data_IF_907983737580
#
_entry.id   IF_907983737580
#
_cell.length_a   1.000
_cell.length_b   1.000
_cell.length_c   1.000
_cell.angle_alpha   90.00
_cell.angle_beta   90.00
_cell.angle_gamma   90.00
#
_symmetry.space_group_name_H-M   'P 1'
#
loop_
_entity.id
_entity.type
_entity.pdbx_description
1 polymer ?
#
# COMPACT_ATOMS: atom_id res chain seq x y z
N UNK A 1 4.40 20.36 -10.38
CA UNK A 1 3.07 21.62 -11.23
C UNK A 1 2.81 21.99 -10.08
N UNK A 2 2.25 23.34 -10.62
CA UNK A 2 1.02 24.23 -9.78
C UNK A 2 -0.53 23.18 -9.65
N UNK A 3 -1.04 23.75 -8.42
CA UNK A 3 -2.17 22.99 -8.77
C UNK A 3 -3.72 23.15 -9.11
N UNK A 4 -2.94 23.97 -10.44
CA UNK A 4 -3.82 24.97 -11.55
C UNK A 4 -4.02 24.02 -12.68
N UNK A 5 -3.00 22.89 -12.87
CA UNK A 5 -3.19 21.79 -13.74
C UNK A 5 -4.05 20.69 -13.44
N UNK A 6 -5.06 20.45 -12.65
CA UNK A 6 -6.06 19.43 -12.47
C UNK A 6 -5.28 17.93 -12.85
N UNK A 7 -4.36 17.71 -13.04
CA UNK A 7 -3.78 16.28 -13.24
C UNK A 7 -2.86 15.50 -12.05
N UNK A 8 -3.45 14.54 -12.25
CA UNK A 8 -2.78 13.65 -10.91
C UNK A 8 -1.30 13.85 -10.74
N UNK A 9 -0.54 13.49 -9.73
CA UNK A 9 1.01 13.42 -9.73
C UNK A 9 1.76 12.48 -9.36
N UNK A 10 0.48 11.22 -9.99
CA UNK A 10 1.23 9.99 -9.96
C UNK A 10 1.80 9.51 -11.10
N UNK A 11 2.95 8.65 -10.92
CA UNK A 11 3.96 8.91 -11.66
C UNK A 11 4.27 6.75 -12.14
N UNK A 12 4.55 6.93 -13.43
CA UNK A 12 4.82 4.91 -14.10
C UNK A 12 6.16 5.22 -14.78
N UNK A 13 7.48 4.21 -14.08
CA UNK A 13 8.17 4.20 -14.80
C UNK A 13 8.72 2.66 -14.93
N UNK A 14 8.34 2.17 -16.19
CA UNK A 14 8.53 0.98 -16.94
C UNK A 14 9.48 0.74 -17.81
N UNK A 15 10.23 -0.55 -17.60
CA UNK A 15 11.57 -0.95 -18.97
C UNK A 15 11.78 -2.04 -17.66
N UNK A 16 12.88 -2.51 -19.17
CA UNK A 16 13.72 -3.62 -18.66
C UNK A 16 14.93 -3.03 -17.05
N UNK A 17 15.07 -4.58 -16.84
CA UNK A 17 16.59 -4.60 -15.63
C UNK A 17 17.48 -3.93 -16.71
N UNK A 18 18.50 -2.75 -15.89
CA UNK A 18 19.18 -2.26 -16.31
C UNK A 18 19.46 -1.33 -17.13
N UNK A 19 18.02 -0.85 -17.39
CA UNK A 19 17.98 0.37 -18.29
C UNK A 19 17.78 1.57 -17.75
N UNK A 20 17.87 1.94 -16.08
CA UNK A 20 17.82 2.95 -15.48
C UNK A 20 16.91 3.28 -14.44
N UNK A 21 16.02 2.52 -14.23
CA UNK A 21 14.70 3.34 -13.57
C UNK A 21 15.08 3.45 -12.41
N UNK A 22 15.90 2.44 -11.99
CA UNK A 22 16.30 2.62 -10.45
C UNK A 22 17.15 4.22 -9.92
N UNK A 23 17.40 4.17 -10.86
CA UNK A 23 18.58 5.46 -10.73
C UNK A 23 17.23 6.94 -11.33
N UNK A 24 16.20 6.91 -11.96
CA UNK A 24 15.62 7.85 -12.29
C UNK A 24 14.82 7.52 -11.27
N UNK A 25 14.17 6.64 -9.99
CA UNK A 25 13.45 6.59 -8.74
C UNK A 25 13.97 7.00 -8.17
N UNK A 26 15.71 7.17 -7.90
CA UNK A 26 16.35 7.83 -7.17
C UNK A 26 16.64 9.70 -7.15
N UNK A 27 16.69 9.44 -8.40
CA UNK A 27 16.50 10.95 -8.66
C UNK A 27 15.12 11.53 -8.36
N UNK A 28 13.87 11.13 -8.23
CA UNK A 28 12.90 11.33 -8.33
C UNK A 28 12.49 11.63 -6.69
N UNK A 29 12.83 10.58 -5.82
CA UNK A 29 12.57 10.23 -4.56
C UNK A 29 13.40 11.68 -3.77
N UNK A 30 14.49 11.93 -4.06
CA UNK A 30 15.60 13.26 -3.53
C UNK A 30 14.78 14.51 -4.18
N UNK A 31 14.43 14.78 -5.77
CA UNK A 31 13.48 15.77 -5.70
C UNK A 31 12.48 16.34 -5.01
N UNK A 32 11.77 15.26 -5.06
CA UNK A 32 10.56 14.86 -3.50
C UNK A 32 10.88 15.55 -2.59
N UNK A 33 11.77 14.51 -1.62
CA UNK A 33 12.34 15.15 -0.64
C UNK A 33 12.59 16.44 -0.39
N UNK A 34 13.65 17.17 -1.14
CA UNK A 34 13.79 18.53 -1.62
C UNK A 34 12.63 19.82 -1.49
N UNK A 35 11.93 19.41 -2.30
CA UNK A 35 10.64 20.21 -2.36
C UNK A 35 9.80 20.10 -0.57
N UNK A 36 10.51 19.59 0.21
CA UNK A 36 10.08 19.23 1.70
C UNK A 36 8.14 17.98 1.47
N UNK A 37 8.04 17.66 0.32
CA UNK A 37 7.20 16.39 0.89
C UNK A 37 7.85 15.23 1.42
N UNK A 38 7.07 14.50 2.17
CA UNK A 38 7.71 12.76 2.89
C UNK A 38 7.36 12.21 1.88
N UNK A 39 8.34 10.82 2.11
CA UNK A 39 8.77 9.73 1.36
C UNK A 39 8.51 8.62 1.70
N UNK A 40 7.94 7.33 0.77
CA UNK A 40 7.71 6.18 1.61
C UNK A 40 8.27 5.55 0.55
N UNK A 41 8.98 4.67 0.62
CA UNK A 41 9.77 3.77 -0.40
C UNK A 41 9.50 2.45 -0.34
N UNK A 42 8.92 1.52 -1.00
CA UNK A 42 9.14 -0.07 -0.95
C UNK A 42 10.03 -0.39 -1.43
N UNK A 43 11.13 -1.06 -1.20
CA UNK A 43 12.42 -1.45 -1.52
C UNK A 43 12.68 -3.16 -1.37
N UNK A 44 12.44 -3.84 -2.49
CA UNK A 44 12.39 -5.35 -2.57
C UNK A 44 13.65 -5.71 -2.90
N UNK A 45 14.40 -4.53 -3.46
CA UNK A 45 16.42 -5.09 -3.88
C UNK A 45 17.00 -4.40 -2.77
N UNK A 46 16.78 -3.88 -1.83
CA UNK A 46 17.93 -2.84 -1.31
C UNK A 46 18.84 -2.17 -1.99
N UNK A 47 18.19 -1.36 -3.01
CA UNK A 47 18.55 -0.63 -3.81
C UNK A 47 18.46 1.19 -2.89
N UNK A 48 17.83 1.30 -1.94
CA UNK A 48 17.34 2.31 -1.80
C UNK A 48 18.24 3.03 -0.51
N UNK A 49 18.49 1.37 0.08
CA UNK A 49 19.23 2.16 1.63
C UNK A 49 20.27 3.00 2.11
N UNK A 50 21.26 3.09 1.02
CA UNK A 50 22.20 4.38 0.92
C UNK A 50 21.73 5.82 0.91
N UNK A 51 20.72 5.67 -0.23
CA UNK A 51 19.62 7.13 0.10
C UNK A 51 18.82 7.38 1.04
N UNK A 52 18.66 6.63 1.22
CA UNK A 52 17.18 6.82 2.63
C UNK A 52 18.36 7.60 3.64
N UNK A 53 19.09 6.81 4.12
CA UNK A 53 20.21 7.03 4.84
C UNK A 53 21.31 8.49 4.48
N UNK A 54 21.95 8.53 3.11
CA UNK A 54 22.21 10.61 3.04
C UNK A 54 20.72 11.71 3.16
N UNK A 55 19.81 11.04 2.59
CA UNK A 55 18.82 11.92 3.00
C UNK A 55 18.21 12.21 4.30
N UNK A 56 18.74 11.73 5.53
CA UNK A 56 18.50 11.43 6.69
C UNK A 56 17.00 10.77 7.11
N UNK A 57 17.00 9.46 6.52
CA UNK A 57 15.55 8.87 6.95
C UNK A 57 15.97 7.63 7.47
N UNK A 58 14.88 7.05 8.20
CA UNK A 58 14.86 5.42 8.17
C UNK A 58 15.02 4.45 7.62
N UNK A 59 15.87 3.76 6.92
CA UNK A 59 15.37 2.17 6.10
C UNK A 59 14.95 1.49 7.24
N UNK A 60 14.02 0.57 7.36
CA UNK A 60 13.42 -0.24 8.41
C UNK A 60 13.43 -2.15 7.22
N UNK A 61 14.22 -2.64 7.69
CA UNK A 61 14.25 -4.00 7.86
C UNK A 61 12.86 -5.16 8.65
N UNK A 62 12.21 -5.01 7.98
CA UNK A 62 10.43 -5.69 8.84
C UNK A 62 10.98 -7.31 8.99
N UNK A 63 11.46 -7.86 8.56
CA UNK A 63 12.39 -8.68 9.27
C UNK A 63 13.17 -9.29 10.03
N UNK A 64 13.73 -8.26 10.81
CA UNK A 64 14.65 -8.15 12.10
C UNK A 64 13.38 -8.34 13.22
N UNK A 65 12.28 -7.68 12.86
CA UNK A 65 11.47 -7.44 14.29
C UNK A 65 11.41 -6.90 15.06
N UNK A 66 12.58 -5.82 15.02
CA UNK A 66 12.59 -4.57 15.51
C UNK A 66 11.75 -3.43 15.54
N UNK A 67 10.96 -3.36 14.07
CA UNK A 67 10.30 -2.75 13.46
C UNK A 67 8.40 -3.15 13.54
N UNK A 68 7.54 -2.49 14.04
CA UNK A 68 6.09 -3.38 13.76
C UNK A 68 4.85 -1.78 13.49
N UNK A 69 4.34 -3.06 11.97
CA UNK A 69 2.95 -2.44 12.05
C UNK A 69 1.95 -2.81 12.85
N UNK A 70 1.10 -2.33 13.83
CA UNK A 70 -0.10 -2.72 13.93
C UNK A 70 -1.16 -3.28 13.25
N UNK A 71 -1.73 -4.25 13.05
CA UNK A 71 -2.63 -4.41 11.99
C UNK A 71 -3.86 -3.67 12.56
N UNK A 72 -4.14 -4.39 13.83
CA UNK A 72 -5.18 -3.40 14.53
C UNK A 72 -5.37 -2.15 14.83
N UNK A 73 -4.71 -1.23 14.24
CA UNK A 73 -4.35 0.20 14.16
C UNK A 73 -5.05 0.44 12.86
N UNK A 74 -6.55 1.02 13.67
CA UNK A 74 -7.30 1.88 12.50
C UNK A 74 -6.83 2.86 11.34
N UNK A 75 -6.79 2.48 10.17
CA UNK A 75 -5.87 2.89 9.23
C UNK A 75 -7.03 4.08 8.38
N UNK A 76 -6.18 5.37 7.79
CA UNK A 76 -7.35 5.86 7.19
C UNK A 76 -7.62 5.33 5.82
N UNK A 77 -8.22 5.11 4.71
CA UNK A 77 -8.87 4.34 3.85
C UNK A 77 -9.14 5.51 2.77
N UNK A 78 -10.19 6.43 3.52
CA UNK A 78 -11.00 7.55 2.34
C UNK A 78 -10.69 8.41 3.54
N UNK A 79 -11.05 9.18 2.74
CA UNK A 79 -11.81 10.59 3.02
C UNK A 79 -13.34 10.53 4.10
N UNK A 80 -13.05 10.35 5.18
CA UNK A 80 -14.43 10.24 6.40
C UNK A 80 -14.56 11.71 6.66
N UNK A 81 -16.02 12.07 5.78
CA UNK A 81 -17.00 13.06 5.61
C UNK A 81 -17.20 13.74 7.13
N UNK A 82 -16.44 13.56 8.06
CA UNK A 82 -15.79 13.75 9.62
C UNK A 82 -15.05 15.16 9.74
N UNK A 83 -13.81 14.87 8.64
CA UNK A 83 -12.65 15.63 9.13
C UNK A 83 -12.12 17.17 8.82
N UNK A 84 -13.40 17.20 7.30
CA UNK A 84 -13.22 18.09 6.73
C UNK A 84 -13.57 19.72 7.46
N UNK A 85 -12.72 20.65 7.98
CA UNK A 85 -13.05 22.00 8.46
C UNK A 85 -13.95 22.46 7.89
N UNK A 86 -15.32 23.01 8.54
CA UNK A 86 -16.22 23.98 8.22
C UNK A 86 -16.25 24.51 7.10
N UNK A 87 -17.10 23.46 6.08
CA UNK A 87 -18.42 23.93 5.52
C UNK A 87 -19.65 23.26 5.67
N UNK A 88 -20.58 23.53 6.55
CA UNK A 88 -21.97 23.12 6.30
C UNK A 88 -22.70 22.92 5.03
N UNK A 89 -22.59 22.14 3.88
CA UNK A 89 -23.29 21.60 2.91
C UNK A 89 -24.06 21.24 3.53
N UNK A 90 -25.71 21.51 3.23
CA UNK A 90 -26.73 21.05 3.63
C UNK A 90 -27.31 19.32 3.30
N UNK A 91 -27.39 18.55 4.49
CA UNK A 91 -27.58 17.39 4.60
C UNK A 91 -28.59 16.77 4.73
N UNK A 92 -29.64 18.05 5.06
CA UNK A 92 -31.00 17.77 5.01
C UNK A 92 -31.87 16.29 4.56
N UNK A 93 -31.34 16.03 3.06
CA UNK A 93 -32.12 15.38 2.04
C UNK A 93 -31.66 13.95 2.18
N UNK A 94 -30.92 13.48 2.70
CA UNK A 94 -29.93 12.23 2.16
C UNK A 94 -30.55 11.18 2.21
N UNK A 95 -31.05 9.93 2.15
CA UNK A 95 -31.71 8.92 2.13
C UNK A 95 -30.73 8.28 3.77
N UNK A 96 -31.55 7.85 4.32
CA UNK A 96 -30.95 6.44 5.50
C UNK A 96 -29.83 5.20 5.17
N UNK A 97 -30.17 5.38 3.77
CA UNK A 97 -29.15 4.11 2.66
C UNK A 97 -27.97 4.47 3.44
N UNK A 98 -27.33 5.70 2.97
CA UNK A 98 -26.33 5.96 3.01
C UNK A 98 -25.33 6.08 4.50
N UNK A 99 -25.43 4.92 5.49
CA UNK A 99 -24.89 5.08 6.80
C UNK A 99 -23.60 5.61 6.15
N UNK A 100 -22.66 7.15 6.92
CA UNK A 100 -21.44 7.09 6.53
C UNK A 100 -20.47 6.48 7.12
N UNK A 101 -19.72 5.91 5.77
CA UNK A 101 -18.71 4.94 6.08
C UNK A 101 -17.44 5.36 6.92
N UNK A 102 -17.45 4.74 8.15
CA UNK A 102 -16.62 5.28 9.38
C UNK A 102 -15.08 4.69 8.92
N UNK A 103 -14.29 5.50 9.83
CA UNK A 103 -12.66 4.99 9.56
C UNK A 103 -12.61 3.45 10.09
N UNK A 104 -13.76 2.72 11.36
CA UNK A 104 -13.40 1.69 11.49
C UNK A 104 -13.97 1.16 11.10
N UNK A 105 -15.40 1.08 10.41
CA UNK A 105 -15.69 0.50 9.50
C UNK A 105 -15.06 -0.27 8.07
N UNK A 106 -14.48 0.53 7.70
CA UNK A 106 -13.05 0.50 6.37
C UNK A 106 -12.77 -0.20 7.23
N UNK A 107 -11.72 0.03 8.35
CA UNK A 107 -10.56 -0.93 8.70
C UNK A 107 -11.09 -2.38 8.96
N UNK A 108 -11.88 -2.61 9.28
CA UNK A 108 -12.58 -3.98 9.34
C UNK A 108 -12.13 -4.96 8.54
N UNK A 109 -13.30 -4.20 7.59
CA UNK A 109 -12.87 -4.58 5.97
C UNK A 109 -11.71 -4.88 5.72
N UNK A 110 -10.41 -4.07 5.61
CA UNK A 110 -9.39 -3.99 5.23
C UNK A 110 -8.75 -5.23 6.40
N UNK A 111 -9.18 -5.52 7.90
CA UNK A 111 -8.71 -6.95 8.14
C UNK A 111 -9.37 -7.95 7.70
N UNK A 112 -10.70 -8.11 7.30
CA UNK A 112 -11.08 -9.46 6.55
C UNK A 112 -9.96 -9.82 5.32
N UNK A 113 -9.51 -8.65 4.59
CA UNK A 113 -8.89 -9.09 3.64
C UNK A 113 -7.19 -9.26 3.91
N UNK A 114 -6.66 -8.50 5.32
CA UNK A 114 -5.63 -9.11 5.40
C UNK A 114 -5.78 -10.52 6.35
N UNK A 115 -6.59 -10.84 6.78
CA UNK A 115 -6.67 -12.00 7.66
C UNK A 115 -6.87 -13.08 5.99
N UNK A 116 -7.66 -12.87 5.09
CA UNK A 116 -7.36 -13.71 4.03
C UNK A 116 -6.39 -13.99 3.15
N UNK A 117 -5.05 -12.67 3.28
CA UNK A 117 -4.78 -12.59 2.53
C UNK A 117 -3.17 -13.79 3.38
N UNK A 118 -3.56 -13.68 5.07
CA UNK A 118 -2.23 -14.46 5.58
C UNK A 118 -2.89 -16.38 5.10
N UNK A 119 -4.32 -16.53 5.35
CA UNK A 119 -4.28 -17.78 5.25
C UNK A 119 -5.75 -17.99 4.65
N UNK A 120 -6.07 -19.23 3.65
CA UNK A 120 -7.29 -19.49 3.55
C UNK A 120 -8.47 -19.95 3.97
N UNK A 121 -9.21 -18.92 5.29
CA UNK A 121 -9.90 -18.51 6.00
C UNK A 121 -11.91 -19.06 5.19
N UNK A 122 -12.36 -19.10 5.12
CA UNK A 122 -13.45 -19.40 4.84
C UNK A 122 -14.41 -17.90 4.83
N UNK A 123 -15.55 -17.95 4.08
CA UNK A 123 -16.35 -16.66 4.37
C UNK A 123 -17.08 -17.29 6.09
N UNK A 124 -17.33 -18.01 6.65
CA UNK A 124 -17.81 -18.38 7.86
C UNK A 124 -16.94 -18.05 8.70
N UNK A 125 -15.66 -18.40 9.08
CA UNK A 125 -14.32 -18.35 9.94
C UNK A 125 -13.80 -16.57 9.10
N UNK A 126 -13.99 -15.67 8.59
CA UNK A 126 -14.09 -14.01 7.54
C UNK A 126 -15.01 -13.30 8.94
N UNK A 127 -16.12 -13.68 8.89
CA UNK A 127 -17.32 -13.71 9.51
C UNK A 127 -16.98 -13.35 11.33
N UNK A 128 -16.65 -14.98 11.55
CA UNK A 128 -16.54 -14.74 13.00
C UNK A 128 -15.44 -13.94 13.45
N UNK A 129 -14.01 -13.71 12.84
CA UNK A 129 -13.15 -13.11 12.84
C UNK A 129 -13.65 -11.26 12.68
N UNK A 130 -14.68 -10.98 11.72
CA UNK A 130 -14.97 -9.63 12.20
C UNK A 130 -16.16 -9.34 13.55
N UNK A 131 -16.89 -10.62 13.56
CA UNK A 131 -17.53 -10.60 15.23
C UNK A 131 -16.65 -10.02 16.26
N UNK A 132 -15.26 -11.06 16.43
CA UNK A 132 -14.64 -11.03 17.43
C UNK A 132 -13.70 -9.34 17.55
N UNK A 133 -13.44 -8.85 15.89
CA UNK A 133 -12.64 -7.75 15.98
C UNK A 133 -13.69 -6.79 16.77
N UNK A 134 -15.11 -6.62 16.48
CA UNK A 134 -16.00 -5.58 16.96
C UNK A 134 -16.04 -5.70 18.30
N UNK A 135 -15.68 -7.29 18.73
CA UNK A 135 -16.15 -7.03 20.08
C UNK A 135 -15.16 -6.52 20.86
N UNK A 136 -13.74 -6.79 20.46
CA UNK A 136 -12.34 -6.42 21.14
C UNK A 136 -12.14 -4.63 20.60
N UNK A 137 -13.35 -4.14 20.09
CA UNK A 137 -13.17 -2.45 19.55
C UNK A 137 -13.54 -2.20 20.59
N UNK A 138 -15.01 -2.61 21.00
CA UNK A 138 -15.66 -1.91 21.81
C UNK A 138 -15.33 -2.10 22.85
N UNK A 139 -14.40 -3.17 23.42
CA UNK A 139 -14.11 -4.05 24.73
C UNK A 139 -13.15 -2.62 24.89
N UNK A 140 -12.16 -1.95 24.10
CA UNK A 140 -11.22 -1.18 24.23
C UNK A 140 -11.50 0.66 24.17
N UNK A 141 -13.42 0.60 23.58
CA UNK A 141 -13.87 1.93 23.80
C UNK A 141 -13.64 2.65 22.53
N UNK A 142 -13.63 2.12 20.98
CA UNK A 142 -12.81 1.81 19.82
C UNK A 142 -14.32 1.90 19.18
N UNK A 143 -15.44 2.77 18.53
CA UNK A 143 -16.26 3.02 18.04
C UNK A 143 -16.22 3.79 16.73
N UNK A 144 -17.42 3.74 16.11
CA UNK A 144 -17.25 4.49 14.95
C UNK A 144 -17.42 6.01 15.49
N UNK A 145 -17.92 6.65 16.55
CA UNK A 145 -17.95 7.77 16.46
C UNK A 145 -16.38 8.44 17.79
N UNK A 146 -15.09 7.57 17.35
CA UNK A 146 -14.19 7.41 17.87
C UNK A 146 -13.34 8.92 17.34
N UNK A 147 -12.94 9.77 17.85
CA UNK A 147 -11.69 10.83 17.52
C UNK A 147 -10.58 10.27 17.87
N UNK A 148 -9.60 9.78 16.32
CA UNK A 148 -8.64 9.05 16.38
C UNK A 148 -7.27 10.63 16.53
N UNK A 149 -7.56 11.84 16.25
CA UNK A 149 -6.78 12.48 16.47
C UNK A 149 -6.28 12.76 17.91
N UNK A 150 -6.79 12.17 19.11
CA UNK A 150 -6.35 11.88 20.33
C UNK A 150 -5.61 10.58 20.72
N UNK A 151 -5.83 9.59 19.70
CA UNK A 151 -5.27 8.40 20.11
C UNK A 151 -3.49 8.80 19.53
N UNK A 152 -3.17 6.92 20.39
CA UNK A 152 -1.54 7.66 20.15
C UNK A 152 -1.97 5.36 19.74
N UNK A 153 -0.55 4.97 19.05
CA UNK A 153 -0.15 3.92 18.80
C UNK A 153 -0.76 2.57 19.78
N UNK A 154 -0.61 3.18 21.24
CA UNK A 154 -0.42 2.61 22.14
C UNK A 154 -2.00 2.35 22.85
N UNK A 155 -3.02 3.29 22.29
CA UNK A 155 -3.92 2.71 22.54
C UNK A 155 -4.62 2.00 21.74
N UNK A 156 -4.61 1.56 21.27
CA UNK A 156 -4.80 0.38 20.28
C UNK A 156 -4.52 -1.16 20.35
N UNK A 157 -5.71 -1.91 20.32
CA UNK A 157 -5.35 -3.36 20.46
C UNK A 157 -4.45 -3.97 19.78
N UNK A 158 -3.58 -4.87 20.28
CA UNK A 158 -2.36 -5.78 19.80
C UNK A 158 -2.85 -7.16 19.35
N UNK A 159 -2.30 -7.53 18.16
CA UNK A 159 -2.75 -8.99 17.86
C UNK A 159 -2.77 -9.95 19.17
N UNK A 160 -1.99 -10.05 20.39
CA UNK A 160 -2.11 -10.69 21.46
C UNK A 160 -3.30 -10.31 21.95
N UNK A 161 -3.73 -8.69 22.27
CA UNK A 161 -5.11 -9.23 22.66
C UNK A 161 -6.35 -9.44 21.74
N UNK A 162 -6.38 -9.42 20.75
CA UNK A 162 -7.18 -10.45 19.84
C UNK A 162 -7.15 -11.91 20.22
N UNK A 163 -5.89 -12.32 20.04
CA UNK A 163 -5.78 -13.70 20.90
C UNK A 163 -6.78 -14.06 21.87
N UNK A 164 -6.07 -13.17 22.72
CA UNK A 164 -7.02 -13.65 24.37
C UNK A 164 -8.16 -13.53 24.16
N UNK A 165 -8.93 -12.54 23.47
CA UNK A 165 -10.25 -12.30 23.55
C UNK A 165 -10.58 -13.48 22.79
N UNK A 166 -10.69 -13.95 21.74
CA UNK A 166 -10.72 -15.17 20.99
C UNK A 166 -10.77 -16.38 21.67
N UNK A 167 -9.59 -16.96 22.66
CA UNK A 167 -9.07 -17.84 23.73
C UNK A 167 -10.37 -17.71 24.88
N UNK A 168 -10.28 -16.43 25.34
CA UNK A 168 -12.01 -16.10 26.06
C UNK A 168 -13.39 -16.92 25.76
N UNK A 169 -13.69 -16.25 24.43
CA UNK A 169 -14.54 -16.59 24.08
C UNK A 169 -14.90 -18.46 23.63
N UNK A 170 -13.71 -18.69 23.51
CA UNK A 170 -13.81 -20.63 23.16
C UNK A 170 -13.65 -20.96 24.46
N UNK A 171 -13.30 -20.19 25.63
CA UNK A 171 -12.86 -20.81 26.77
C UNK A 171 -14.40 -21.24 27.67
N UNK A 172 -14.96 -20.45 27.30
CA UNK A 172 -16.37 -19.75 27.76
C UNK A 172 -17.03 -20.19 26.94
N UNK A 173 -17.62 -20.63 25.76
CA UNK A 173 -18.56 -21.45 24.66
C UNK A 173 -19.39 -22.25 25.49
N UNK A 174 -20.68 -21.64 25.42
CA UNK A 174 -21.85 -22.41 26.18
C UNK A 174 -22.70 -22.53 25.00
N UNK A 175 -22.87 -24.70 24.96
CA UNK A 175 -23.72 -25.27 24.26
C UNK A 175 -25.14 -24.52 23.93
N UNK A 176 -25.53 -24.45 25.01
CA UNK A 176 -26.94 -23.64 25.23
C UNK A 176 -27.68 -22.59 25.00
N UNK A 177 -26.66 -21.80 24.91
CA UNK A 177 -26.58 -20.71 24.10
C UNK A 177 -26.51 -20.29 22.86
N UNK A 178 -28.07 -19.30 21.96
CA UNK A 178 -27.34 -19.67 20.47
C UNK A 178 -26.13 -18.16 19.91
N UNK A 179 -25.19 -19.05 19.90
CA UNK A 179 -24.19 -18.00 18.82
C UNK A 179 -24.71 -17.60 17.61
N UNK A 180 -23.82 -16.61 16.91
CA UNK A 180 -23.56 -16.48 15.61
C UNK A 180 -22.66 -17.58 14.87
N UNK A 181 -21.98 -18.14 15.38
CA UNK A 181 -20.86 -19.33 14.96
C UNK A 181 -20.78 -20.10 16.12
N UNK A 182 -20.24 -20.95 15.46
CA UNK A 182 -20.31 -22.48 16.12
C UNK A 182 -18.62 -22.42 17.13
N UNK A 183 -18.69 -23.13 17.60
CA UNK A 183 -17.76 -23.98 18.46
C UNK A 183 -16.56 -24.46 17.65
N UNK A 184 -16.48 -25.05 16.77
CA UNK A 184 -15.57 -25.53 15.64
C UNK A 184 -15.27 -24.33 15.08
N UNK A 185 -16.14 -23.30 14.29
CA UNK A 185 -16.03 -22.35 13.76
C UNK A 185 -14.88 -21.38 14.46
N UNK A 186 -14.83 -21.08 16.13
CA UNK A 186 -14.02 -20.82 17.13
C UNK A 186 -13.06 -21.43 17.12
N UNK A 187 -13.06 -22.75 17.15
CA UNK A 187 -12.00 -22.78 17.46
C UNK A 187 -10.60 -22.89 16.38
N UNK A 188 -11.48 -23.50 15.11
CA UNK A 188 -10.85 -23.43 13.55
C UNK A 188 -9.94 -22.45 13.75
N UNK A 189 -11.03 -20.57 13.86
CA UNK A 189 -10.04 -19.17 13.88
C UNK A 189 -9.46 -19.20 14.78
N UNK A 190 -9.60 -19.65 16.04
CA UNK A 190 -8.25 -19.39 17.58
C UNK A 190 -6.77 -20.10 16.62
N UNK A 191 -6.82 -21.45 16.31
CA UNK A 191 -5.90 -22.36 15.62
C UNK A 191 -5.32 -21.42 14.12
N UNK A 192 -6.36 -20.71 13.57
CA UNK A 192 -5.47 -20.32 11.97
C UNK A 192 -4.91 -18.93 12.64
N UNK A 193 -5.32 -18.19 13.73
CA UNK A 193 -4.54 -16.92 13.80
C UNK A 193 -3.13 -17.35 14.50
N UNK A 194 -3.21 -18.38 15.93
CA UNK A 194 -2.49 -19.01 16.65
C UNK A 194 -0.98 -18.07 16.47
N UNK A 195 -0.43 -18.73 15.40
CA UNK A 195 1.33 -18.52 14.91
C UNK A 195 1.35 -16.75 14.36
N UNK A 196 0.53 -16.06 14.22
CA UNK A 196 0.65 -14.32 14.00
C UNK A 196 0.49 -13.70 15.10
N UNK A 197 -0.07 -14.30 16.01
CA UNK A 197 -0.68 -13.45 17.53
C UNK A 197 0.24 -13.42 18.89
N UNK A 198 0.13 -15.02 19.17
CA UNK A 198 1.10 -15.58 19.96
C UNK A 198 2.21 -16.54 19.84
N UNK A 199 1.86 -17.07 18.83
CA UNK A 199 3.28 -18.30 17.96
C UNK A 199 4.54 -17.41 17.39
N UNK A 200 5.07 -18.32 16.42
CA UNK A 200 6.41 -18.18 15.71
C UNK A 200 6.22 -16.71 14.84
N UNK A 201 5.49 -16.44 14.28
CA UNK A 201 4.87 -15.08 13.46
C UNK A 201 4.93 -13.77 14.18
N UNK A 202 4.68 -13.99 15.44
CA UNK A 202 3.82 -12.83 16.26
C UNK A 202 4.89 -11.64 16.45
N UNK A 203 6.56 -11.98 16.36
CA UNK A 203 7.53 -11.13 16.36
C UNK A 203 7.25 -9.91 14.98
N UNK A 204 6.80 -10.35 14.23
CA UNK A 204 5.93 -9.59 12.97
C UNK A 204 5.00 -8.45 13.14
N UNK A 205 3.64 -9.17 13.91
CA UNK A 205 2.44 -8.49 13.38
C UNK A 205 1.84 -8.02 15.33
N UNK A 206 2.76 -9.03 16.28
CA UNK A 206 2.23 -8.49 17.92
C UNK A 206 2.88 -7.41 18.25
N UNK A 207 2.12 -6.00 18.65
CA UNK A 207 2.66 -4.86 19.49
C UNK A 207 2.04 -3.60 18.72
N UNK A 208 2.35 -2.39 19.64
CA UNK A 208 1.86 -1.10 18.56
C UNK A 208 2.97 -1.45 17.43
N UNK A 209 2.44 0.13 16.57
CA UNK A 209 3.68 0.53 15.52
C UNK A 209 4.32 1.22 16.29
N UNK A 210 5.37 0.99 15.64
CA UNK A 210 6.83 1.65 16.22
C UNK A 210 7.74 2.63 15.15
N UNK A 211 6.97 2.35 14.28
CA UNK A 211 7.46 2.72 12.67
C UNK A 211 8.33 4.37 13.09
N UNK A 212 8.93 4.87 12.89
CA UNK A 212 9.30 6.44 13.18
C UNK A 212 8.23 7.34 12.26
N UNK A 213 8.14 8.34 12.44
CA UNK A 213 7.43 9.70 11.93
C UNK A 213 8.49 10.36 10.59
N UNK A 214 9.43 9.65 10.31
CA UNK A 214 10.80 10.17 9.53
C UNK A 214 10.16 10.54 8.20
N UNK A 215 10.61 11.89 7.50
CA UNK A 215 10.14 12.22 6.45
C UNK A 215 10.85 11.57 5.26
N UNK A 216 11.94 10.97 5.27
CA UNK A 216 11.84 9.69 4.24
C UNK A 216 12.14 8.13 5.06
N UNK A 217 11.02 7.55 5.03
CA UNK A 217 11.11 6.05 5.35
C UNK A 217 11.19 5.23 4.04
N UNK A 218 12.12 4.00 4.22
CA UNK A 218 12.70 2.91 3.57
C UNK A 218 12.15 1.49 3.93
N UNK A 219 11.09 1.27 2.72
CA UNK A 219 10.44 -0.51 3.69
C UNK A 219 11.48 -1.34 3.13
N UNK A 220 12.61 -1.95 3.27
CA UNK A 220 13.13 -3.26 2.85
C UNK A 220 12.66 -4.05 3.36
N UNK A 221 12.23 -5.37 2.00
CA UNK A 221 11.39 -6.03 1.73
C UNK A 221 12.27 -7.41 1.37
N UNK A 222 13.34 -7.09 0.82
CA UNK A 222 14.29 -8.28 0.09
C UNK A 222 14.12 -9.65 1.18
N UNK A 223 14.30 -9.73 2.08
CA UNK A 223 14.51 -10.76 3.02
C UNK A 223 12.84 -11.52 3.19
N UNK A 224 12.23 -10.79 3.16
CA UNK A 224 10.36 -11.09 2.87
C UNK A 224 10.18 -11.75 1.74
N UNK A 225 10.88 -11.30 0.61
CA UNK A 225 10.13 -12.28 -0.49
C UNK A 225 10.47 -13.50 -0.62
N UNK A 226 11.68 -13.94 0.51
CA UNK A 226 12.41 -15.46 0.51
C UNK A 226 11.36 -16.02 1.71
N UNK A 227 10.39 -15.20 1.92
CA UNK A 227 10.12 -15.93 3.22
C UNK A 227 8.52 -16.56 2.50
N UNK A 228 7.84 -17.66 3.16
CA UNK A 228 6.51 -18.26 2.82
C UNK A 228 5.50 -17.18 2.95
N UNK A 229 4.94 -17.94 1.19
CA UNK A 229 3.82 -16.62 0.86
C UNK A 229 2.75 -16.21 1.73
N UNK A 230 1.98 -16.96 2.66
CA UNK A 230 1.27 -16.41 3.58
C UNK A 230 2.27 -15.03 4.22
N UNK A 231 3.24 -15.39 4.75
CA UNK A 231 4.05 -14.34 5.67
C UNK A 231 4.12 -12.89 4.91
N UNK A 232 4.80 -13.42 3.90
CA UNK A 232 4.69 -12.77 2.72
C UNK A 232 3.95 -11.67 2.31
N UNK A 233 2.44 -12.49 2.01
CA UNK A 233 1.45 -11.86 1.31
C UNK A 233 0.56 -10.74 2.58
N UNK A 234 0.52 -11.14 3.37
CA UNK A 234 0.15 -10.60 5.10
C UNK A 234 1.40 -9.67 5.22
N UNK A 235 2.20 -9.52 5.45
CA UNK A 235 3.34 -8.23 5.60
C UNK A 235 3.18 -7.21 4.70
N UNK A 236 2.99 -7.68 3.36
CA UNK A 236 2.70 -6.42 2.14
C UNK A 236 1.89 -5.72 2.40
N UNK A 237 0.88 -6.48 2.47
CA UNK A 237 -0.59 -6.04 2.87
C UNK A 237 -0.54 -5.27 3.86
N UNK A 238 -0.15 -5.78 4.91
CA UNK A 238 0.13 -4.29 6.28
C UNK A 238 0.56 -2.81 5.99
N UNK A 239 2.03 -3.48 5.19
CA UNK A 239 3.03 -2.38 5.21
C UNK A 239 2.11 -1.32 3.96
N UNK A 240 1.48 -1.88 2.95
CA UNK A 240 0.34 -1.28 1.81
C UNK A 240 -0.68 -0.41 2.74
N UNK A 241 -1.10 -0.91 3.58
CA UNK A 241 -1.77 0.08 4.90
C UNK A 241 -1.51 0.72 5.86
N UNK A 242 -0.25 0.72 5.85
CA UNK A 242 0.37 2.26 6.41
C UNK A 242 0.84 3.27 5.41
N UNK A 243 1.15 2.83 4.57
CA UNK A 243 1.84 3.74 3.58
C UNK A 243 0.02 4.18 2.72
N UNK A 244 -0.68 3.65 2.59
CA UNK A 244 -2.33 4.21 2.09
C UNK A 244 -2.78 5.43 3.37
N UNK A 245 -2.75 4.83 4.58
CA UNK A 245 -2.36 5.66 5.71
C UNK A 245 -1.71 7.17 5.83
N UNK A 246 -0.57 7.20 5.60
CA UNK A 246 0.30 8.19 5.11
C UNK A 246 0.03 8.82 3.99
N UNK A 247 -0.33 8.40 2.88
CA UNK A 247 -1.06 9.41 1.87
C UNK A 247 -2.21 9.91 1.53
N UNK A 248 -3.16 9.38 2.33
CA UNK A 248 -4.59 9.65 2.79
C UNK A 248 -4.95 10.38 4.12
N UNK A 249 -4.72 9.85 5.11
CA UNK A 249 -4.61 10.53 6.51
C UNK A 249 -3.66 11.70 6.58
N UNK A 250 -2.67 11.46 6.54
CA UNK A 250 -1.57 12.79 6.61
C UNK A 250 -1.27 13.77 5.58
N UNK A 251 -1.53 13.38 4.41
CA UNK A 251 -1.05 14.20 3.41
C UNK A 251 0.16 14.38 3.32
N UNK A 252 0.56 15.39 1.70
CA UNK A 252 2.18 15.81 1.44
C UNK A 252 3.29 14.40 1.02
N UNK A 253 2.82 13.54 0.82
CA UNK A 253 3.27 12.00 0.46
C UNK A 253 3.56 11.48 -1.00
N UNK A 254 5.34 11.24 -0.93
CA UNK A 254 5.24 10.32 -1.59
C UNK A 254 5.46 9.32 -1.64
N UNK A 255 4.42 8.29 -1.93
CA UNK A 255 5.09 6.47 -2.02
C UNK A 255 5.45 5.72 -3.31
N UNK A 256 6.29 5.35 -3.01
CA UNK A 256 7.24 4.35 -4.28
C UNK A 256 7.03 3.12 -3.97
N UNK A 257 6.38 2.53 -5.10
CA UNK A 257 6.30 0.96 -5.18
C UNK A 257 6.97 0.76 -6.49
N UNK A 258 8.35 -0.19 -5.99
CA UNK A 258 9.59 -0.60 -7.28
C UNK A 258 9.13 -1.98 -6.86
N UNK A 259 9.29 -2.74 -8.17
CA UNK A 259 8.89 -4.13 -8.79
C UNK A 259 7.14 -4.92 -8.20
N UNK A 260 6.40 -3.19 -9.17
CA UNK A 260 5.03 -3.59 -8.84
C UNK A 260 4.15 -4.64 -8.65
N UNK A 261 4.81 -6.17 -9.78
CA UNK A 261 4.51 -7.43 -9.69
C UNK A 261 4.41 -7.97 -8.52
N UNK A 262 5.25 -8.00 -7.39
CA UNK A 262 4.92 -8.56 -6.50
C UNK A 262 3.81 -8.64 -5.48
N UNK A 263 2.76 -7.78 -6.38
CA UNK A 263 0.85 -7.11 -5.65
C UNK A 263 0.33 -8.29 -6.53
N UNK A 264 1.03 -9.02 -7.61
CA UNK A 264 -0.26 -9.51 -8.84
C UNK A 264 -0.39 -10.74 -8.00
N UNK A 265 0.22 -11.24 -6.74
CA UNK A 265 -0.72 -12.10 -6.60
C UNK A 265 -1.46 -12.16 -5.62
N UNK A 266 -2.05 -10.80 -5.61
CA UNK A 266 -3.04 -9.97 -4.14
C UNK A 266 -3.86 -9.34 -5.10
N UNK A 267 -5.46 -9.57 -5.93
CA UNK A 267 -5.92 -8.78 -6.49
C UNK A 267 -6.41 -7.60 -5.45
N UNK A 268 -6.46 -8.07 -4.38
CA UNK A 268 -7.36 -7.02 -3.44
C UNK A 268 -5.97 -5.74 -3.14
N UNK A 269 -4.65 -6.23 -2.99
CA UNK A 269 -4.24 -5.14 -3.08
C UNK A 269 -3.67 -4.43 -3.76
N UNK A 270 -3.99 -4.29 -5.34
CA UNK A 270 -3.95 -4.16 -6.91
C UNK A 270 -5.09 -2.96 -6.36
N UNK A 271 -6.03 -4.04 -5.99
CA UNK A 271 -7.64 -2.41 -5.72
C UNK A 271 -7.17 -1.22 -4.71
N UNK A 272 -6.45 -1.98 -3.47
CA UNK A 272 -6.58 -0.71 -2.91
C UNK A 272 -5.04 0.15 -3.19
N UNK A 273 -3.90 -0.64 -4.48
CA UNK A 273 -3.13 0.64 -4.98
C UNK A 273 -3.88 1.46 -5.92
N UNK A 274 -4.81 0.94 -6.65
CA UNK A 274 -5.89 1.44 -7.70
C UNK A 274 -6.23 2.51 -7.17
N UNK A 275 -7.14 2.11 -5.77
CA UNK A 275 -7.82 3.37 -5.10
C UNK A 275 -7.00 4.50 -4.63
N UNK A 276 -5.79 4.58 -4.16
CA UNK A 276 -5.26 5.42 -3.42
C UNK A 276 -4.62 6.36 -4.85
N UNK A 277 -4.26 5.93 -5.61
CA UNK A 277 -3.85 6.57 -6.97
C UNK A 277 -4.83 7.64 -7.30
N UNK A 278 -6.58 7.10 -7.23
CA UNK A 278 -7.63 8.06 -7.80
C UNK A 278 -7.57 8.97 -6.88
N UNK A 279 -6.88 8.69 -5.16
CA UNK A 279 -7.46 9.81 -4.16
C UNK A 279 -6.58 10.84 -3.38
N UNK A 280 -5.37 10.33 -4.07
CA UNK A 280 -4.10 11.21 -3.50
C UNK A 280 -3.70 12.37 -3.87
N UNK A 281 -4.28 12.86 -4.74
CA UNK A 281 -4.37 14.10 -5.50
C UNK A 281 -5.19 14.82 -3.97
N UNK A 282 -6.13 14.80 -3.54
CA UNK A 282 -6.67 15.67 -2.60
C UNK A 282 -6.33 16.05 -1.57
N UNK A 283 -4.99 15.09 -1.26
CA UNK A 283 -4.30 15.14 -0.11
C UNK A 283 -2.91 15.93 -0.40
N UNK A 284 -2.60 16.05 -1.64
CA UNK A 284 -1.29 16.98 -2.32
C UNK A 284 -0.05 15.54 -2.06
N UNK A 285 -0.74 14.49 -2.38
CA UNK A 285 -0.06 13.17 -2.24
C UNK A 285 0.27 12.49 -3.80
N UNK A 286 0.84 11.66 -3.31
CA UNK A 286 1.45 10.78 -4.97
C UNK A 286 2.27 9.13 -4.99
N UNK A 287 1.81 8.72 -6.05
CA UNK A 287 2.04 7.44 -5.92
C UNK A 287 3.03 7.38 -7.35
N UNK A 288 4.34 6.56 -6.98
CA UNK A 288 5.04 6.39 -7.46
C UNK A 288 5.19 4.51 -7.84
N UNK A 289 4.80 3.99 -9.40
CA UNK A 289 4.58 2.49 -9.48
C UNK A 289 5.99 2.84 -10.45
N UNK A 290 7.02 1.39 -10.43
CA UNK A 290 7.69 0.68 -10.75
C UNK A 290 7.79 -0.04 -11.86
N UNK A 291 8.18 -0.74 -12.50
CA UNK A 291 8.19 -2.73 -12.78
C UNK A 291 8.63 -2.82 -14.28
N UNK A 292 9.23 -3.93 -14.36
CA UNK A 292 10.60 -4.45 -14.93
C UNK A 292 9.42 -4.68 -16.30
N UNK A 293 8.42 -5.59 -16.13
CA UNK A 293 7.65 -6.12 -17.30
C UNK A 293 6.18 -6.32 -17.12
N UNK A 294 6.30 -5.34 -18.03
CA UNK A 294 4.22 -4.85 -18.33
C UNK A 294 3.61 -6.43 -19.14
N UNK A 295 4.15 -7.89 -19.02
CA UNK A 295 3.33 -8.96 -20.05
C UNK A 295 2.81 -9.35 -18.79
N UNK A 296 2.91 -9.62 -17.30
CA UNK A 296 2.58 -9.84 -15.96
C UNK A 296 1.00 -8.88 -16.04
N UNK A 297 1.20 -7.70 -15.90
CA UNK A 297 -0.02 -7.63 -16.22
C UNK A 297 -0.84 -7.07 -17.08
N UNK A 298 -0.54 -8.23 -18.37
CA UNK A 298 -1.33 -7.92 -19.26
C UNK A 298 -2.48 -9.58 -19.54
N UNK A 299 -2.26 -10.67 -18.60
CA UNK A 299 -2.62 -11.27 -18.77
C UNK A 299 -4.39 -11.26 -18.55
N UNK A 300 -5.21 -12.24 -19.36
CA UNK A 300 -6.13 -12.05 -19.59
C UNK A 300 -7.08 -11.97 -18.18
N UNK A 301 -6.58 -12.71 -17.10
CA UNK A 301 -7.01 -13.14 -15.93
C UNK A 301 -6.96 -11.54 -15.08
N UNK A 302 -6.65 -11.22 -15.31
CA UNK A 302 -5.63 -9.78 -14.18
C UNK A 302 -6.16 -8.48 -15.11
N UNK A 303 -5.98 -8.42 -16.52
CA UNK A 303 -5.74 -7.17 -17.02
C UNK A 303 -6.73 -6.53 -16.86
N UNK A 304 -8.27 -6.59 -16.30
CA UNK A 304 -9.21 -5.24 -15.86
C UNK A 304 -8.63 -5.25 -14.64
N UNK A 305 -7.75 -5.73 -13.61
CA UNK A 305 -7.62 -4.93 -12.75
C UNK A 305 -6.31 -4.02 -12.51
N UNK A 306 -5.39 -4.40 -13.72
CA UNK A 306 -4.20 -3.78 -13.85
C UNK A 306 -4.04 -2.58 -15.17
N UNK A 307 -4.82 -2.98 -16.20
CA UNK A 307 -5.22 -1.48 -16.85
C UNK A 307 -5.34 -0.12 -16.09
N UNK A 308 -6.26 0.28 -15.07
CA UNK A 308 -6.03 1.15 -14.50
C UNK A 308 -4.73 1.79 -13.81
N UNK A 309 -3.43 0.68 -13.33
CA UNK A 309 -2.20 1.52 -13.01
C UNK A 309 -1.74 1.88 -13.99
N UNK A 310 -1.96 1.39 -15.72
CA UNK A 310 -0.94 2.67 -16.36
C UNK A 310 -2.12 3.74 -17.17
N UNK A 311 -2.72 3.92 -17.05
CA UNK A 311 -4.20 4.64 -17.28
C UNK A 311 -4.15 6.25 -16.45
N UNK A 312 -3.87 5.71 -15.16
CA UNK A 312 -4.28 7.13 -14.09
C UNK A 312 -2.88 7.85 -14.12
N UNK A 313 -1.55 7.18 -14.15
CA UNK A 313 -0.25 7.79 -13.83
C UNK A 313 -0.39 8.93 -15.34
N UNK A 314 -0.19 10.37 -15.09
CA UNK A 314 -0.40 11.29 -15.76
C UNK A 314 0.99 11.23 -16.27
N UNK A 315 2.30 11.43 -15.06
CA UNK A 315 3.53 10.70 -15.84
C UNK A 315 4.46 9.90 -15.75
N UNK A 316 5.11 9.51 -17.20
CA UNK A 316 5.08 8.28 -17.32
C UNK A 316 6.32 8.56 -18.22
N UNK A 317 7.47 7.40 -18.12
CA UNK A 317 8.68 7.18 -18.10
C UNK A 317 9.11 5.67 -18.75
N UNK A 318 9.01 6.13 -19.72
CA UNK A 318 8.89 4.34 -20.74
C UNK A 318 10.20 4.40 -21.05
N UNK A 319 11.20 3.16 -20.65
CA UNK A 319 12.67 2.81 -20.80
C UNK A 319 12.16 1.84 -21.94
N UNK A 320 13.73 0.77 -22.15
CA UNK A 320 13.53 -0.21 -23.20
C UNK A 320 12.59 -1.17 -22.58
N UNK A 321 11.61 -1.42 -23.55
CA UNK A 321 10.41 -2.45 -23.74
C UNK A 321 10.48 -3.77 -23.24
N UNK A 322 11.87 -4.19 -23.88
CA UNK A 322 12.64 -5.42 -24.04
C UNK A 322 12.38 -6.50 -25.11
N UNK A 323 11.96 -7.65 -24.86
CA UNK A 323 11.47 -8.34 -26.11
C UNK A 323 10.37 -8.30 -26.30
N UNK A 324 8.95 -7.74 -25.16
CA UNK A 324 7.61 -7.76 -25.32
C UNK A 324 6.95 -7.59 -26.97
N UNK A 325 5.73 -8.33 -27.07
CA UNK A 325 5.16 -8.07 -28.64
C UNK A 325 5.04 -6.70 -28.63
N UNK A 326 5.86 -5.57 -29.36
CA UNK A 326 5.06 -4.12 -29.85
C UNK A 326 4.02 -4.12 -30.01
N UNK A 327 2.83 -4.55 -30.68
CA UNK A 327 1.63 -4.51 -30.70
C UNK A 327 0.90 -4.52 -29.40
N UNK A 328 1.19 -5.20 -28.63
CA UNK A 328 0.60 -5.85 -27.17
C UNK A 328 0.97 -4.47 -26.00
N UNK A 329 2.10 -3.94 -26.10
CA UNK A 329 2.53 -2.90 -25.70
C UNK A 329 2.01 -1.56 -25.90
N UNK A 330 2.35 -0.98 -27.23
CA UNK A 330 1.61 -0.17 -27.92
C UNK A 330 -0.04 0.17 -27.27
N UNK A 331 -0.38 -1.02 -27.40
CA UNK A 331 -2.83 -1.25 -27.25
C UNK A 331 -2.22 -0.88 -25.61
N UNK A 332 -1.58 -1.76 -24.46
CA UNK A 332 -1.83 -1.54 -23.36
C UNK A 332 -1.49 -0.02 -23.13
N UNK A 333 -0.25 0.56 -23.39
CA UNK A 333 -0.08 1.96 -23.02
C UNK A 333 -0.67 3.20 -23.91
N UNK A 334 -1.32 2.67 -24.88
CA UNK A 334 -1.63 3.81 -25.43
C UNK A 334 -0.64 4.62 -26.54
N UNK A 335 0.37 3.85 -26.92
CA UNK A 335 1.26 4.59 -27.83
C UNK A 335 1.37 4.50 -29.52
N UNK A 336 1.88 5.65 -30.15
CA UNK A 336 1.80 5.52 -31.04
C UNK A 336 3.37 4.79 -31.73
N UNK A 337 3.40 3.84 -32.98
CA UNK A 337 4.50 3.06 -33.47
C UNK A 337 5.66 4.15 -33.16
N UNK A 338 5.22 5.03 -33.86
CA UNK A 338 6.51 5.75 -34.28
C UNK A 338 7.36 6.64 -32.62
N UNK A 339 6.51 6.75 -31.24
CA UNK A 339 7.23 6.86 -29.94
C UNK A 339 7.24 5.15 -29.20
N UNK A 340 6.92 3.87 -30.08
CA UNK A 340 7.70 2.61 -29.57
C UNK A 340 9.04 2.75 -30.38
N UNK A 341 9.34 2.59 -31.42
CA UNK A 341 10.68 2.68 -32.01
C UNK A 341 11.63 3.64 -31.16
N UNK A 342 11.04 4.39 -30.71
CA UNK A 342 12.42 5.79 -29.95
C UNK A 342 12.88 5.03 -28.41
N UNK A 343 11.99 3.93 -28.35
CA UNK A 343 12.15 3.23 -26.82
C UNK A 343 12.46 2.01 -27.59
N UNK A 344 12.93 1.58 -28.17
CA UNK A 344 12.54 0.15 -28.92
C UNK A 344 14.26 -0.25 -28.41
N UNK A 345 15.68 0.25 -28.84
CA UNK A 345 16.50 0.10 -28.83
C UNK A 345 17.71 1.32 -28.29
N UNK A 346 16.82 1.85 -26.94
CA UNK A 346 17.67 3.06 -26.66
C UNK A 346 19.17 3.02 -26.09
N UNK A 347 19.76 4.14 -26.25
CA UNK A 347 20.95 4.07 -24.78
C UNK A 347 20.27 3.94 -23.54
N UNK A 348 20.89 3.15 -22.77
CA UNK A 348 20.99 3.01 -20.80
C UNK A 348 20.42 4.40 -20.70
N UNK A 349 20.01 4.90 -19.68
CA UNK A 349 19.41 6.27 -19.26
C UNK A 349 18.58 6.44 -20.21
N UNK A 350 17.83 6.45 -21.42
CA UNK A 350 16.99 7.26 -22.20
C UNK A 350 15.63 6.90 -22.30
N UNK A 351 14.86 7.58 -22.16
CA UNK A 351 13.51 6.95 -22.12
C UNK A 351 12.59 7.76 -22.61
N UNK A 352 11.48 7.46 -23.10
CA UNK A 352 9.92 8.29 -23.40
C UNK A 352 9.43 9.13 -22.37
N UNK A 353 9.26 10.18 -22.33
CA UNK A 353 8.87 10.47 -20.97
C UNK A 353 7.24 11.30 -21.50
N UNK A 354 6.35 10.61 -21.02
CA UNK A 354 4.88 11.28 -21.35
C UNK A 354 4.23 12.02 -20.11
N UNK A 355 3.72 12.95 -20.53
CA UNK A 355 2.90 14.07 -19.25
C UNK A 355 1.60 14.61 -19.91
N UNK A 356 0.33 13.83 -19.53
CA UNK A 356 -0.91 14.10 -20.70
C UNK A 356 -0.54 14.44 -22.63
N UNK A 357 -0.85 15.11 -23.19
CA UNK A 357 -0.51 14.84 -24.68
C UNK A 357 0.75 15.43 -24.73
N UNK A 358 1.81 15.72 -23.78
CA UNK A 358 3.41 16.55 -24.28
C UNK A 358 3.61 15.22 -24.30
N UNK A 359 5.27 14.94 -25.02
CA UNK A 359 6.03 13.67 -25.62
C UNK A 359 7.19 14.37 -25.39
N UNK A 360 8.32 13.75 -24.50
CA UNK A 360 9.71 14.31 -24.93
C UNK A 360 10.64 12.40 -24.78
N UNK A 361 11.46 12.75 -25.51
CA UNK A 361 12.53 11.78 -25.43
C UNK A 361 13.73 12.59 -24.13
N UNK A 362 14.20 11.61 -23.41
CA UNK A 362 14.62 11.98 -22.33
C UNK A 362 16.00 11.03 -21.76
N UNK A 363 17.36 11.97 -21.87
CA UNK A 363 18.14 11.38 -21.44
C UNK A 363 18.08 11.84 -19.46
N UNK A 364 18.35 10.57 -18.34
CA UNK A 364 18.39 10.87 -17.56
C UNK A 364 19.83 11.30 -16.86
N UNK A 365 19.95 12.22 -16.18
CA UNK A 365 21.31 11.87 -15.76
C UNK A 365 21.02 13.32 -14.65
N UNK A 366 21.16 12.56 -13.13
CA UNK A 366 21.30 13.57 -12.15
C UNK A 366 23.03 14.38 -12.29
N UNK A 367 23.06 15.46 -11.14
CA UNK A 367 23.93 16.35 -10.79
C UNK A 367 25.00 15.33 -10.30
N UNK A 368 26.50 15.98 -9.88
CA UNK A 368 27.23 14.93 -9.55
C UNK A 368 26.83 14.83 -7.81
N UNK A 369 26.51 15.95 -7.52
CA UNK A 369 26.04 15.88 -5.88
C UNK A 369 24.65 15.40 -5.69
N UNK A 370 23.57 15.22 -6.60
CA UNK A 370 22.77 14.03 -6.39
C UNK A 370 22.97 12.62 -6.64
N UNK A 371 24.32 12.64 -7.36
CA UNK A 371 24.39 11.02 -7.85
C UNK A 371 24.90 10.61 -6.84
N UNK A 372 26.11 10.83 -5.86
CA UNK A 372 26.99 10.75 -4.86
C UNK A 372 25.57 11.06 -3.26
N UNK A 373 24.25 10.66 -3.43
CA UNK A 373 23.57 10.75 -2.74
C UNK A 373 23.38 9.19 -2.50
N UNK A 374 23.18 8.65 -4.06
CA UNK A 374 22.63 7.25 -4.74
C UNK A 374 23.28 5.69 -3.70
N UNK A 375 24.39 6.29 -3.56
CA UNK A 375 25.26 5.03 -3.42
C UNK A 375 25.83 4.14 -4.29
#
# INVERSE_FOLDING_TARGET
RRAEDKTTSNVLILGNSGQGKSYLMKLLLTNIRESGKKVICLDPESEYEELCKNLGGCYIDFLSGEYKINPLEPKAWTETTGETSGKEENTENCPEAFKKVTRLSQHIAFLKDFFKAYKDFDDMQIDTIEILLTKLYEKCGITDETDYTQKTAKDYPTMSDFYALCEEEYLSYDKEKKYLYSEETLQEVCLGIHSMCVGAESKYFDGHTNVTSDDFLCFGVKGLLESNRRLKDAMLFNILSYMSNRLLGEGNTAASIDELYLFLTNMTAIEYIRNAMKRVRKKDSSVILASQNIEDFLLPSIQEFTKPLFSIPTHQFLFNAGQINPKEYMDALQIEPSEFELIRYPERGTCLYRCGNERYLLEVIAPEYKAELFG
#
